data_IF_683129629442
#
_entry.id   IF_683129629442
#
_cell.length_a   1.000
_cell.length_b   1.000
_cell.length_c   1.000
_cell.angle_alpha   90.00
_cell.angle_beta   90.00
_cell.angle_gamma   90.00
#
_symmetry.space_group_name_H-M   'P 1'
#
loop_
_entity.id
_entity.type
_entity.pdbx_description
1 polymer ?
#
# COMPACT_ATOMS: atom_id res chain seq x y z
N UNK A 1 11.03 20.31 -11.51
CA UNK A 1 11.66 19.74 -10.54
C UNK A 1 11.07 18.83 -10.17
N UNK A 2 10.52 17.34 -10.16
CA UNK A 2 9.60 16.36 -9.52
C UNK A 2 9.98 16.11 -8.16
N UNK A 3 9.49 16.39 -7.09
CA UNK A 3 9.30 15.99 -5.98
C UNK A 3 9.57 14.63 -4.94
N UNK A 4 10.40 14.63 -3.89
CA UNK A 4 9.79 13.19 -3.26
C UNK A 4 8.37 12.65 -3.41
N UNK A 5 7.65 13.37 -3.19
CA UNK A 5 6.51 12.76 -2.60
C UNK A 5 5.77 12.67 -4.27
N UNK A 6 5.95 13.50 -5.42
CA UNK A 6 5.46 12.79 -6.72
C UNK A 6 5.97 11.54 -7.07
N UNK A 7 7.29 11.49 -6.42
CA UNK A 7 8.12 9.78 -6.40
C UNK A 7 7.55 8.97 -6.44
N UNK A 8 6.96 9.15 -4.85
CA UNK A 8 6.29 8.26 -4.24
C UNK A 8 4.70 8.04 -4.51
N UNK A 9 4.25 8.80 -4.99
CA UNK A 9 3.15 8.86 -5.31
C UNK A 9 2.66 7.63 -6.93
N UNK A 10 3.90 8.32 -8.21
CA UNK A 10 3.72 7.66 -9.08
C UNK A 10 4.07 6.15 -8.63
N UNK A 11 5.35 5.72 -7.48
CA UNK A 11 5.28 4.54 -7.01
C UNK A 11 4.22 3.49 -7.00
N UNK A 12 3.62 4.19 -6.53
CA UNK A 12 2.49 3.63 -5.65
C UNK A 12 1.66 2.82 -6.94
N UNK A 13 1.06 4.29 -7.65
CA UNK A 13 0.45 3.43 -8.93
C UNK A 13 0.95 2.92 -10.03
N UNK A 14 1.97 3.06 -10.21
CA UNK A 14 2.71 1.42 -11.06
C UNK A 14 2.41 0.44 -9.97
N UNK A 15 2.97 -0.04 -8.91
CA UNK A 15 2.78 -0.99 -8.21
C UNK A 15 1.53 -1.47 -7.92
N UNK A 16 0.41 -0.49 -7.77
CA UNK A 16 -1.19 -0.87 -8.06
C UNK A 16 -1.58 -1.07 -9.25
N UNK A 17 -0.80 -0.75 -10.27
CA UNK A 17 -1.36 -1.12 -12.02
C UNK A 17 -0.98 -2.49 -12.01
N UNK A 18 0.50 -2.96 -11.42
CA UNK A 18 1.39 -4.05 -11.49
C UNK A 18 0.16 -5.27 -11.07
N UNK A 19 0.16 -5.04 -9.87
CA UNK A 19 -0.67 -5.68 -8.81
C UNK A 19 -2.06 -6.00 -9.36
N UNK A 20 -2.95 -5.36 -10.42
CA UNK A 20 -3.95 -5.87 -10.75
C UNK A 20 -3.70 -6.38 -12.31
N UNK A 21 -2.41 -6.09 -13.03
CA UNK A 21 -2.54 -7.19 -13.87
C UNK A 21 -2.11 -8.47 -13.54
N UNK A 22 -1.26 -8.61 -12.22
CA UNK A 22 -1.30 -9.77 -11.75
C UNK A 22 -2.15 -10.15 -11.54
N UNK A 23 -3.15 -10.02 -10.72
CA UNK A 23 -4.58 -10.31 -9.90
C UNK A 23 -5.46 -10.80 -11.37
N UNK A 24 -5.55 -10.23 -12.46
CA UNK A 24 -6.08 -10.87 -14.21
C UNK A 24 -5.81 -11.65 -14.47
N UNK A 25 -4.31 -12.11 -14.74
CA UNK A 25 -3.88 -13.02 -14.85
C UNK A 25 -3.54 -14.27 -14.17
N UNK A 26 -2.93 -14.01 -12.93
CA UNK A 26 -3.31 -15.40 -12.05
C UNK A 26 -4.75 -16.11 -11.68
N UNK A 27 -5.69 -14.91 -11.41
CA UNK A 27 -6.96 -15.19 -10.67
C UNK A 27 -6.66 -14.97 -9.42
N UNK A 28 -6.08 -14.81 -8.72
CA UNK A 28 -5.60 -15.03 -7.15
C UNK A 28 -6.24 -14.12 -6.24
N UNK A 29 -7.07 -14.06 -5.61
CA UNK A 29 -7.92 -12.95 -5.24
C UNK A 29 -6.69 -11.79 -4.51
N UNK A 30 -7.44 -10.45 -4.50
CA UNK A 30 -6.53 -9.30 -4.52
C UNK A 30 -6.05 -8.93 -3.04
N UNK A 31 -6.59 -9.42 -2.19
CA UNK A 31 -6.60 -9.20 -0.72
C UNK A 31 -5.09 -10.32 -0.19
N UNK A 32 -5.12 -11.65 -1.37
CA UNK A 32 -3.74 -12.19 -0.97
C UNK A 32 -2.87 -11.93 -2.02
N UNK A 33 -2.94 -11.36 -2.83
CA UNK A 33 -1.51 -10.58 -3.45
C UNK A 33 -1.09 -9.35 -2.68
N UNK A 34 -1.99 -8.16 -2.32
CA UNK A 34 -1.46 -7.39 -1.20
C UNK A 34 -1.25 -7.52 0.22
N UNK A 35 -1.48 -8.42 0.82
CA UNK A 35 -0.87 -9.72 1.88
C UNK A 35 0.08 -10.23 1.47
N UNK A 36 0.80 -10.70 0.39
CA UNK A 36 1.96 -11.05 0.40
C UNK A 36 3.02 -10.13 -0.38
N UNK A 37 2.50 -8.84 -1.34
CA UNK A 37 3.43 -7.89 -1.67
C UNK A 37 3.46 -7.32 -0.14
N UNK A 38 2.34 -6.89 1.07
CA UNK A 38 2.93 -6.46 2.54
C UNK A 38 3.76 -7.35 3.10
N UNK A 39 4.08 -8.82 3.30
CA UNK A 39 5.13 -9.51 3.84
C UNK A 39 6.37 -9.36 3.29
N UNK A 40 6.45 -9.04 1.83
CA UNK A 40 7.74 -8.89 1.04
C UNK A 40 8.37 -7.26 1.57
N UNK A 41 7.64 -6.39 1.46
CA UNK A 41 8.30 -5.37 1.66
C UNK A 41 8.72 -5.16 3.33
N UNK A 42 7.36 -5.69 4.03
CA UNK A 42 8.21 -5.77 5.61
C UNK A 42 9.28 -6.45 5.80
N UNK A 43 9.31 -7.60 5.10
CA UNK A 43 10.66 -8.59 5.22
C UNK A 43 11.91 -7.90 4.88
N UNK A 44 11.96 -6.96 3.68
CA UNK A 44 12.75 -5.91 3.38
C UNK A 44 12.99 -4.89 4.28
N UNK A 45 11.93 -4.26 4.53
CA UNK A 45 12.40 -3.18 5.93
C UNK A 45 13.26 -4.08 6.83
N UNK A 46 13.01 -5.12 7.56
CA UNK A 46 13.69 -6.11 8.56
C UNK A 46 15.20 -6.09 8.34
N UNK A 47 15.41 -6.87 6.85
CA UNK A 47 16.79 -6.94 6.44
C UNK A 47 17.53 -5.79 6.49
N UNK A 48 16.97 -4.46 5.77
CA UNK A 48 17.74 -3.58 5.87
C UNK A 48 17.62 -2.29 6.74
N UNK A 49 16.74 -2.25 7.54
CA UNK A 49 16.91 -1.44 8.50
C UNK A 49 16.56 -1.69 9.55
N UNK A 50 16.37 -3.32 10.46
CA UNK A 50 16.13 -3.88 11.32
C UNK A 50 14.61 -3.40 11.90
N UNK A 51 14.50 -4.70 12.91
CA UNK A 51 13.11 -5.12 13.58
C UNK A 51 12.40 -3.78 13.99
N UNK A 52 13.07 -2.33 14.63
CA UNK A 52 12.29 -1.44 15.24
C UNK A 52 12.14 0.14 14.31
N UNK A 53 12.85 -0.16 13.24
CA UNK A 53 12.76 1.02 11.93
C UNK A 53 11.25 -0.06 11.29
N UNK A 54 11.19 -0.75 10.96
CA UNK A 54 10.18 -1.62 10.35
C UNK A 54 8.31 -1.63 11.23
N UNK A 55 9.21 -1.65 12.90
CA UNK A 55 8.17 -1.73 13.57
C UNK A 55 7.04 0.03 13.66
N UNK A 56 8.23 0.80 13.84
CA UNK A 56 7.66 2.11 13.84
C UNK A 56 7.02 2.54 12.45
N UNK A 57 7.33 2.07 10.60
CA UNK A 57 6.81 2.41 9.67
C UNK A 57 5.79 1.97 9.92
N UNK A 58 5.14 0.24 10.20
CA UNK A 58 4.02 -0.22 9.89
C UNK A 58 2.91 0.67 11.08
N UNK A 59 3.63 1.16 12.56
CA UNK A 59 2.45 2.07 13.15
C UNK A 59 2.05 3.07 12.57
N UNK A 60 3.06 3.69 12.24
CA UNK A 60 2.93 5.03 11.36
C UNK A 60 1.98 4.99 10.21
N UNK A 61 2.04 3.81 9.37
CA UNK A 61 1.03 3.21 8.36
C UNK A 61 -0.41 3.25 8.73
N UNK A 62 -0.39 1.97 9.74
CA UNK A 62 -1.56 1.53 10.60
C UNK A 62 -2.28 2.98 10.98
N UNK A 63 -1.55 4.30 11.72
CA UNK A 63 -1.92 5.50 11.82
C UNK A 63 -2.94 6.20 11.15
N UNK A 64 -2.52 6.41 9.73
CA UNK A 64 -2.92 7.17 8.56
C UNK A 64 -4.17 6.48 7.35
N UNK A 65 -3.93 5.11 7.86
CA UNK A 65 -4.80 3.95 7.62
C UNK A 65 -6.19 4.25 8.44
N UNK A 66 -6.03 4.15 9.59
CA UNK A 66 -7.31 4.52 10.70
C UNK A 66 -8.23 6.30 10.46
N UNK A 67 -7.13 6.80 9.38
CA UNK A 67 -7.67 8.40 9.38
C UNK A 67 -8.07 8.46 8.08
N UNK A 68 -8.01 7.50 6.90
CA UNK A 68 -8.59 7.42 5.47
C UNK A 68 -10.60 7.19 5.80
N UNK A 69 -11.26 7.78 5.13
CA UNK A 69 -12.53 7.47 5.02
C UNK A 69 -12.93 5.71 4.79
N UNK A 70 -13.66 5.45 5.20
CA UNK A 70 -14.41 3.94 4.51
C UNK A 70 -14.75 3.93 3.20
N UNK A 71 -14.33 2.73 2.68
CA UNK A 71 -15.27 2.64 1.15
C UNK A 71 -16.62 3.24 1.56
N UNK A 72 -17.45 2.88 1.97
CA UNK A 72 -18.61 3.25 2.59
C UNK A 72 -18.58 5.07 2.87
N UNK A 73 -17.99 5.42 3.26
CA UNK A 73 -17.42 6.64 3.81
C UNK A 73 -17.46 7.79 2.15
N UNK A 74 -16.19 7.35 1.37
CA UNK A 74 -15.88 7.58 -0.11
C UNK A 74 -17.06 7.58 -0.76
N UNK A 75 -18.19 6.61 -0.95
CA UNK A 75 -19.06 5.95 -1.59
C UNK A 75 -20.48 7.76 -1.73
N UNK A 76 -20.55 7.74 -0.24
CA UNK A 76 -21.43 8.75 0.17
C UNK A 76 -21.03 10.17 -0.56
N UNK A 77 -19.58 10.38 -0.25
CA UNK A 77 -19.07 11.75 -0.45
C UNK A 77 -19.29 11.76 -1.88
N UNK A 78 -19.11 11.29 -2.83
CA UNK A 78 -19.12 11.27 -4.05
C UNK A 78 -20.76 11.04 -4.89
N UNK A 79 -21.53 11.24 -4.41
CA UNK A 79 -23.08 11.20 -4.41
C UNK A 79 -23.53 12.80 -3.89
N UNK A 80 -22.88 13.77 -3.34
CA UNK A 80 -22.82 15.48 -3.16
C UNK A 80 -22.69 16.19 -4.17
#
# INVERSE_FOLDING_TARGET
MTTKAELSEHAAEAVGAMLLRFQSRSGMPLDVLLAGAHAQIVSMMLTTHGAETAAECCEQVAARLRSLPSLADAEVAGRC
#
